data_IF_615615970810
#
_entry.id   IF_615615970810
#
_cell.length_a   1.000
_cell.length_b   1.000
_cell.length_c   1.000
_cell.angle_alpha   90.00
_cell.angle_beta   90.00
_cell.angle_gamma   90.00
#
_symmetry.space_group_name_H-M   'P 1'
#
loop_
_entity.id
_entity.type
_entity.pdbx_description
1 polymer ?
#
# COMPACT_ATOMS: atom_id res chain seq x y z
N UNK A 1 -15.99 -0.82 7.83
CA UNK A 1 -14.98 0.25 9.04
C UNK A 1 -13.90 0.21 8.67
N UNK A 2 -12.86 0.43 8.15
CA UNK A 2 -11.37 0.75 8.53
C UNK A 2 -10.93 0.55 9.81
N UNK A 3 -10.66 -1.02 10.40
CA UNK A 3 -9.88 -0.45 11.78
C UNK A 3 -8.58 0.22 11.75
N UNK A 4 -8.31 0.72 13.24
CA UNK A 4 -7.02 1.59 13.41
C UNK A 4 -6.24 0.51 12.93
N UNK A 5 -4.96 0.89 12.10
CA UNK A 5 -3.60 0.22 11.19
C UNK A 5 -3.18 0.84 12.58
N UNK A 6 -1.76 0.12 12.49
CA UNK A 6 -0.22 0.04 12.70
C UNK A 6 0.72 -0.37 12.93
N UNK A 7 1.73 0.16 12.68
CA UNK A 7 3.17 0.03 11.82
C UNK A 7 3.36 -1.08 12.25
N UNK A 8 3.57 -2.30 11.92
CA UNK A 8 4.40 -3.58 12.25
C UNK A 8 5.74 -3.51 11.61
N UNK A 9 6.92 -4.16 12.46
CA UNK A 9 7.61 -4.19 11.94
C UNK A 9 8.10 -5.39 11.01
N UNK A 10 8.68 -5.76 9.94
CA UNK A 10 8.88 -6.78 8.73
C UNK A 10 10.42 -6.30 8.63
N UNK A 11 10.42 -7.43 8.05
CA UNK A 11 12.01 -7.89 7.50
C UNK A 11 12.12 -7.17 6.01
N UNK A 12 12.62 -6.24 5.46
CA UNK A 12 12.59 -5.88 4.05
C UNK A 12 13.04 -7.27 3.01
N UNK A 13 13.98 -8.09 3.63
CA UNK A 13 14.59 -8.71 2.46
C UNK A 13 13.59 -9.97 2.58
N UNK A 14 12.65 -10.12 3.31
CA UNK A 14 11.30 -11.25 3.48
C UNK A 14 10.19 -10.78 2.97
N UNK A 15 10.15 -9.58 2.69
CA UNK A 15 8.82 -8.91 1.92
C UNK A 15 9.46 -9.12 0.19
N UNK A 16 10.37 -8.42 -0.07
CA UNK A 16 10.67 -8.27 -0.84
C UNK A 16 10.81 -10.09 -1.91
N UNK A 17 11.17 -10.83 -1.18
CA UNK A 17 11.18 -12.31 -1.52
C UNK A 17 9.90 -12.79 -1.78
N UNK A 18 9.14 -12.71 -0.83
CA UNK A 18 7.67 -13.13 -0.85
C UNK A 18 7.22 -12.29 -2.33
N UNK A 19 7.06 -11.50 -2.15
CA UNK A 19 6.48 -10.13 -3.47
C UNK A 19 6.73 -10.69 -5.15
N UNK A 20 8.46 -11.18 -4.70
CA UNK A 20 8.64 -11.15 -6.21
C UNK A 20 8.09 -12.87 -6.57
N UNK A 21 8.33 -13.33 -5.39
CA UNK A 21 7.88 -15.11 -5.61
C UNK A 21 6.31 -15.14 -6.05
N UNK A 22 5.38 -14.53 -5.55
CA UNK A 22 3.77 -14.25 -5.45
C UNK A 22 3.84 -13.07 -6.74
N UNK A 23 4.94 -12.82 -7.83
CA UNK A 23 4.69 -11.84 -8.64
C UNK A 23 4.97 -12.39 -9.89
N UNK A 24 5.99 -13.09 -9.69
CA UNK A 24 6.63 -14.39 -10.61
C UNK A 24 5.32 -15.48 -10.80
N UNK A 25 4.86 -15.93 -9.78
CA UNK A 25 3.45 -17.28 -9.90
C UNK A 25 2.41 -16.81 -10.20
N UNK A 26 1.99 -15.69 -10.03
CA UNK A 26 0.61 -15.29 -10.70
C UNK A 26 1.18 -14.97 -12.23
N UNK A 27 2.15 -14.39 -12.69
CA UNK A 27 2.02 -14.44 -14.37
C UNK A 27 2.48 -14.70 -14.55
N UNK A 28 3.39 -16.69 -13.98
CA UNK A 28 2.90 -17.55 -14.67
C UNK A 28 1.71 -17.94 -14.63
N UNK A 29 0.82 -18.28 -13.72
CA UNK A 29 -0.28 -18.88 -14.02
C UNK A 29 -1.08 -18.25 -14.89
N UNK A 30 -1.59 -16.69 -14.56
CA UNK A 30 -1.85 -16.18 -16.10
C UNK A 30 -1.42 -16.30 -17.39
N UNK A 31 -0.44 -16.51 -17.82
CA UNK A 31 0.22 -17.22 -19.04
C UNK A 31 -0.69 -18.68 -19.07
N UNK A 32 -0.76 -19.58 -18.21
CA UNK A 32 -1.03 -20.86 -18.24
C UNK A 32 -3.01 -21.14 -18.77
N UNK A 33 -3.04 -20.23 -17.71
CA UNK A 33 -4.93 -20.20 -18.13
C UNK A 33 -5.05 -19.31 -18.87
N UNK A 34 -4.45 -18.51 -19.63
CA UNK A 34 -4.50 -17.50 -20.84
C UNK A 34 -4.36 -18.54 -22.10
N UNK A 35 -3.36 -19.07 -22.18
CA UNK A 35 -3.01 -20.06 -22.79
C UNK A 35 -4.45 -21.58 -22.88
N UNK A 36 -4.62 -21.71 -22.05
CA UNK A 36 -5.48 -23.20 -21.77
C UNK A 36 -6.72 -22.59 -22.24
N UNK A 37 -7.61 -21.57 -21.91
CA UNK A 37 -9.06 -21.27 -22.19
C UNK A 37 -8.47 -20.85 -23.60
N UNK A 38 -7.23 -20.09 -24.16
CA UNK A 38 -7.81 -19.58 -25.23
C UNK A 38 -7.40 -20.75 -26.46
N UNK A 39 -6.71 -22.09 -26.21
CA UNK A 39 -6.59 -23.15 -26.74
C UNK A 39 -8.17 -24.17 -26.52
N UNK A 40 -8.69 -23.62 -25.20
CA UNK A 40 -10.03 -24.62 -25.24
C UNK A 40 -11.46 -23.91 -26.13
N UNK A 41 -11.23 -22.60 -26.31
CA UNK A 41 -12.15 -21.79 -27.32
C UNK A 41 -11.70 -21.98 -28.69
N UNK A 42 -10.57 -21.89 -29.01
CA UNK A 42 -10.36 -22.04 -30.54
C UNK A 42 -10.42 -23.53 -31.05
N UNK A 43 -10.05 -24.56 -30.35
CA UNK A 43 -10.68 -25.90 -31.04
C UNK A 43 -11.65 -26.17 -30.84
N UNK A 44 -12.35 -25.88 -29.97
CA UNK A 44 -13.97 -26.14 -29.90
C UNK A 44 -15.17 -25.11 -30.93
N UNK A 45 -14.22 -23.85 -31.32
CA UNK A 45 -15.15 -23.06 -32.22
C UNK A 45 -14.69 -22.22 -33.31
N UNK A 46 -13.26 -22.85 -33.68
CA UNK A 46 -12.51 -22.32 -34.51
C UNK A 46 -11.40 -21.60 -34.19
N UNK A 47 -10.12 -21.52 -34.90
CA UNK A 47 -9.13 -19.88 -34.67
C UNK A 47 -9.60 -18.47 -34.82
N UNK A 48 -9.81 -17.31 -34.23
CA UNK A 48 -10.01 -16.19 -34.17
C UNK A 48 -9.18 -15.39 -33.59
N UNK A 49 -9.23 -14.12 -33.97
CA UNK A 49 -8.13 -13.12 -32.71
C UNK A 49 -9.15 -12.98 -31.32
N UNK A 50 -10.50 -12.65 -31.94
CA UNK A 50 -11.24 -12.38 -30.80
C UNK A 50 -11.55 -13.43 -29.55
N UNK A 51 -11.07 -15.04 -30.30
CA UNK A 51 -11.39 -15.91 -29.17
C UNK A 51 -9.90 -16.17 -28.31
N UNK A 52 -9.18 -15.97 -29.05
CA UNK A 52 -7.68 -15.79 -28.38
C UNK A 52 -7.52 -14.64 -27.30
N UNK A 53 -8.45 -13.59 -27.62
CA UNK A 53 -8.42 -12.02 -26.72
C UNK A 53 -9.43 -12.99 -25.28
N UNK A 54 -10.69 -13.48 -25.85
CA UNK A 54 -11.62 -13.71 -24.52
C UNK A 54 -10.67 -14.98 -23.35
N UNK A 55 -10.22 -16.27 -24.64
CA UNK A 55 -9.50 -16.36 -23.87
C UNK A 55 -8.19 -16.06 -22.70
N UNK A 56 -7.33 -15.10 -22.94
CA UNK A 56 -6.50 -14.54 -22.33
C UNK A 56 -7.62 -13.06 -20.80
N UNK A 57 -9.09 -13.07 -21.61
CA UNK A 57 -9.63 -12.74 -20.65
C UNK A 57 -10.17 -12.88 -19.30
N UNK A 58 -10.66 -14.68 -19.54
CA UNK A 58 -10.99 -15.48 -18.80
C UNK A 58 -9.85 -16.10 -17.72
N UNK A 59 -8.50 -16.11 -18.67
CA UNK A 59 -7.15 -16.40 -18.08
C UNK A 59 -7.01 -15.74 -16.60
N UNK A 60 -6.78 -13.75 -17.01
CA UNK A 60 -7.18 -12.84 -16.21
C UNK A 60 -8.46 -13.23 -14.75
N UNK A 61 -9.31 -13.40 -15.02
CA UNK A 61 -10.59 -13.87 -14.29
C UNK A 61 -10.20 -14.74 -13.43
N UNK A 62 -10.19 -16.14 -13.80
CA UNK A 62 -9.73 -17.12 -13.22
C UNK A 62 -8.20 -16.99 -12.07
N UNK A 63 -7.26 -16.23 -12.70
CA UNK A 63 -5.84 -15.77 -12.18
C UNK A 63 -6.40 -14.62 -10.79
N UNK A 64 -7.61 -14.05 -10.95
CA UNK A 64 -7.80 -12.69 -10.20
C UNK A 64 -8.86 -13.90 -9.16
N UNK A 65 -9.61 -14.27 -9.09
CA UNK A 65 -10.78 -15.29 -8.45
C UNK A 65 -9.33 -16.28 -8.01
N UNK A 66 -8.54 -16.73 -7.78
CA UNK A 66 -7.75 -17.91 -7.33
C UNK A 66 -7.08 -16.69 -6.24
N UNK A 67 -6.22 -15.68 -6.83
CA UNK A 67 -5.49 -14.70 -5.69
C UNK A 67 -6.26 -13.85 -4.94
N UNK A 68 -7.93 -13.82 -5.27
CA UNK A 68 -8.80 -13.33 -4.16
C UNK A 68 -9.33 -14.58 -3.08
N UNK A 69 -8.90 -15.64 -3.41
CA UNK A 69 -9.41 -16.94 -2.03
C UNK A 69 -7.96 -17.26 -1.89
N UNK A 70 -6.53 -16.80 -1.92
CA UNK A 70 -5.55 -16.39 -1.29
C UNK A 70 -4.73 -16.13 -0.28
N UNK A 71 -5.46 -14.26 -0.73
CA UNK A 71 -5.17 -13.18 -0.17
C UNK A 71 -5.15 -13.60 1.21
N UNK A 72 -6.08 -14.53 1.92
CA UNK A 72 -6.37 -14.70 3.18
C UNK A 72 -5.24 -15.27 3.84
N UNK A 73 -4.27 -16.03 3.53
CA UNK A 73 -3.46 -17.25 4.16
C UNK A 73 -2.02 -16.48 4.62
N UNK A 74 -1.76 -17.11 5.78
CA UNK A 74 -0.80 -16.09 6.54
C UNK A 74 0.71 -16.11 5.60
N UNK A 75 0.87 -16.93 4.25
CA UNK A 75 1.73 -16.23 3.80
C UNK A 75 2.00 -14.82 3.07
N UNK A 76 0.82 -14.07 3.19
CA UNK A 76 0.54 -13.32 2.67
C UNK A 76 0.83 -11.63 3.78
N UNK A 77 1.07 -12.47 4.99
CA UNK A 77 0.60 -11.24 5.63
C UNK A 77 1.32 -9.88 5.32
N UNK A 78 3.14 -10.18 4.97
CA UNK A 78 3.68 -8.85 5.12
C UNK A 78 3.84 -8.39 3.39
N UNK A 79 2.87 -9.10 2.43
CA UNK A 79 2.39 -8.40 1.17
C UNK A 79 1.11 -7.33 1.56
N UNK A 80 0.13 -7.60 2.27
CA UNK A 80 -0.89 -7.33 3.14
C UNK A 80 -0.46 -6.27 3.52
N UNK A 81 0.54 -6.18 4.62
CA UNK A 81 0.47 -4.68 5.58
C UNK A 81 1.19 -4.18 4.44
N UNK A 82 2.12 -4.38 3.48
CA UNK A 82 2.26 -3.59 2.63
C UNK A 82 1.49 -2.30 1.93
N UNK A 83 0.93 -3.03 1.49
CA UNK A 83 -0.47 -3.04 0.41
C UNK A 83 -1.18 -2.04 1.46
N UNK A 84 -1.31 -2.36 2.68
CA UNK A 84 -2.27 -1.88 3.46
C UNK A 84 -1.96 -0.23 3.84
N UNK A 85 -0.58 -0.75 4.35
CA UNK A 85 0.67 0.60 4.25
C UNK A 85 0.32 2.20 3.17
N UNK A 86 0.46 1.08 2.49
CA UNK A 86 0.69 2.19 1.21
C UNK A 86 -1.02 2.93 0.85
N UNK A 87 -1.92 2.30 0.95
CA UNK A 87 -3.42 2.32 0.94
C UNK A 87 -3.68 3.68 2.23
N UNK A 88 -3.37 3.66 3.08
CA UNK A 88 -2.97 4.29 4.26
C UNK A 88 -2.22 5.63 4.36
N UNK A 89 -0.80 5.81 3.58
CA UNK A 89 -0.53 6.65 3.14
C UNK A 89 -0.62 7.33 2.01
N UNK A 90 -1.89 6.88 1.17
CA UNK A 90 -2.34 7.24 0.09
C UNK A 90 -3.71 8.01 0.56
N UNK A 91 -4.28 7.72 1.23
CA UNK A 91 -4.98 8.15 1.75
C UNK A 91 -4.88 9.47 2.46
N UNK A 92 -3.62 9.28 3.72
CA UNK A 92 -3.32 10.37 4.04
C UNK A 92 -2.96 11.71 3.02
N UNK A 93 -2.35 11.36 2.15
CA UNK A 93 -1.64 12.21 1.02
C UNK A 93 -2.79 13.26 0.31
N UNK A 94 -3.82 12.70 0.25
CA UNK A 94 -4.84 13.79 0.16
C UNK A 94 -5.11 14.76 1.02
N UNK A 95 -4.69 14.36 2.36
CA UNK A 95 -5.20 15.58 2.83
C UNK A 95 -4.25 16.88 3.48
N UNK A 96 -2.29 16.35 2.96
CA UNK A 96 -1.08 17.00 3.48
C UNK A 96 -1.67 18.28 3.74
N UNK A 97 -2.07 18.97 2.76
CA UNK A 97 -2.39 20.74 2.36
C UNK A 97 -2.87 20.84 3.98
N UNK A 98 -4.31 20.24 4.60
CA UNK A 98 -4.67 20.82 5.50
C UNK A 98 -4.11 20.16 6.64
N UNK A 99 -3.45 19.07 6.81
CA UNK A 99 -2.70 18.84 7.87
C UNK A 99 -1.41 19.35 8.42
N UNK A 100 -0.83 19.96 7.71
CA UNK A 100 -0.16 20.85 7.72
C UNK A 100 -0.55 22.28 7.97
N UNK A 101 -1.38 22.90 7.72
CA UNK A 101 -2.17 24.45 8.40
C UNK A 101 -2.64 24.04 9.64
N UNK A 102 -3.08 23.07 10.33
CA UNK A 102 -3.69 22.69 11.47
C UNK A 102 -2.73 22.18 12.52
N UNK A 103 -1.44 21.09 11.64
CA UNK A 103 -0.12 21.52 12.43
C UNK A 103 0.39 23.04 12.91
N UNK A 104 0.38 24.04 11.89
CA UNK A 104 0.23 25.29 12.58
C UNK A 104 0.13 26.20 13.51
N UNK A 105 -1.45 25.32 13.82
CA UNK A 105 -2.62 25.99 14.62
C UNK A 105 -2.35 24.89 16.16
N UNK A 106 -1.07 24.21 16.47
CA UNK A 106 -0.93 22.80 17.26
C UNK A 106 -2.22 22.15 17.81
N UNK A 107 -2.78 21.76 16.54
CA UNK A 107 -3.60 20.95 16.37
C UNK A 107 -2.78 19.57 16.22
N UNK A 108 -2.62 18.86 17.96
CA UNK A 108 -2.66 17.43 18.22
C UNK A 108 -2.74 16.01 17.14
N UNK A 109 -4.26 15.94 16.57
CA UNK A 109 -4.69 14.97 15.74
C UNK A 109 -3.91 15.04 14.14
N UNK A 110 -3.68 16.41 13.72
CA UNK A 110 -2.90 16.58 12.51
C UNK A 110 -1.54 16.27 12.70
N UNK A 111 -1.03 16.82 13.86
CA UNK A 111 0.49 16.40 13.89
C UNK A 111 0.57 15.30 14.49
N UNK A 112 -0.30 14.22 15.15
CA UNK A 112 0.01 12.84 15.09
C UNK A 112 -0.28 11.81 13.89
N UNK A 113 -1.20 12.29 12.69
CA UNK A 113 -1.47 11.86 11.45
C UNK A 113 -0.25 11.95 11.14
N UNK A 114 0.53 13.63 10.77
CA UNK A 114 1.57 13.83 9.98
C UNK A 114 2.77 13.39 10.35
N UNK A 115 3.22 12.69 11.82
CA UNK A 115 4.04 11.88 11.62
C UNK A 115 3.98 10.74 11.39
N UNK A 116 2.80 9.97 11.53
CA UNK A 116 2.56 8.62 11.21
C UNK A 116 2.45 8.40 9.87
N UNK A 117 2.42 9.46 9.08
CA UNK A 117 2.63 9.25 7.23
C UNK A 117 4.07 9.82 6.78
N UNK A 118 4.86 10.34 7.94
CA UNK A 118 6.46 9.99 7.63
C UNK A 118 7.06 9.20 7.93
N UNK A 119 6.85 8.43 9.27
CA UNK A 119 7.40 7.22 9.99
C UNK A 119 7.05 5.95 8.87
N UNK A 120 5.65 5.63 8.42
CA UNK A 120 5.31 5.06 6.75
C UNK A 120 5.76 5.38 6.15
N UNK A 121 6.09 6.17 5.41
CA UNK A 121 6.95 6.68 3.86
C UNK A 121 8.51 5.77 4.21
N UNK A 122 8.88 6.32 5.10
CA UNK A 122 10.42 5.75 4.91
C UNK A 122 10.07 4.42 5.37
N UNK A 123 9.54 3.63 5.88
CA UNK A 123 9.30 2.41 5.78
C UNK A 123 8.66 1.61 5.02
N UNK A 124 7.99 2.04 4.12
CA UNK A 124 7.42 1.67 3.07
C UNK A 124 8.96 1.87 2.27
N UNK A 125 9.55 3.16 1.85
CA UNK A 125 11.14 3.19 1.32
C UNK A 125 11.73 2.20 1.28
N UNK A 126 11.68 1.64 2.76
CA UNK A 126 13.03 0.78 3.21
C UNK A 126 12.65 -1.08 3.13
N UNK A 127 11.18 -1.16 2.82
CA UNK A 127 10.54 -2.49 2.55
C UNK A 127 10.60 -2.38 0.92
N UNK A 128 10.59 -1.40 -0.02
CA UNK A 128 11.02 -1.69 -0.87
C UNK A 128 12.53 -1.64 -1.48
N UNK A 129 13.05 -1.41 -0.35
CA UNK A 129 15.09 -1.55 -0.74
C UNK A 129 15.14 -0.20 -1.42
N UNK A 130 14.33 0.62 -1.12
CA UNK A 130 14.91 2.33 -1.79
C UNK A 130 15.01 3.34 -0.62
N UNK A 131 15.76 3.45 -1.04
CA UNK A 131 16.27 5.33 -0.02
C UNK A 131 14.65 6.12 0.30
N UNK A 132 14.78 6.52 1.43
CA UNK A 132 13.46 7.76 1.24
C UNK A 132 13.89 8.80 0.35
N UNK A 133 12.68 9.21 0.06
CA UNK A 133 12.99 10.01 -1.22
C UNK A 133 12.52 11.44 -0.34
N UNK A 134 13.70 11.70 0.10
CA UNK A 134 13.51 12.68 1.19
C UNK A 134 14.04 14.14 1.14
N UNK A 135 13.47 15.09 0.00
CA UNK A 135 14.02 16.04 -0.41
C UNK A 135 13.95 17.04 0.97
N UNK A 136 14.79 18.07 1.17
CA UNK A 136 14.87 19.11 1.76
C UNK A 136 13.51 19.28 2.15
N UNK A 137 12.51 20.03 1.47
CA UNK A 137 11.38 20.17 1.57
C UNK A 137 10.63 19.12 2.93
N UNK A 138 10.72 17.87 2.55
CA UNK A 138 10.44 16.75 3.37
C UNK A 138 10.93 16.40 4.72
N UNK A 139 12.60 17.02 4.65
CA UNK A 139 13.61 16.95 5.81
C UNK A 139 13.29 18.24 7.04
N UNK A 140 13.12 19.02 6.13
CA UNK A 140 12.25 20.31 7.01
C UNK A 140 11.46 20.64 7.77
N UNK A 141 9.64 19.35 7.04
CA UNK A 141 8.69 18.67 7.39
C UNK A 141 9.03 18.39 8.54
N UNK A 142 9.50 16.94 8.58
CA UNK A 142 9.75 16.18 9.84
C UNK A 142 10.66 16.65 10.84
N UNK A 143 11.63 17.59 10.59
CA UNK A 143 12.33 17.75 11.39
C UNK A 143 11.34 18.95 12.41
N UNK A 144 10.63 20.21 11.75
CA UNK A 144 9.42 21.17 12.64
C UNK A 144 8.42 20.02 12.97
N UNK A 145 7.93 19.10 12.21
CA UNK A 145 7.00 18.09 13.22
C UNK A 145 7.51 17.37 14.30
N UNK A 146 8.86 17.03 14.61
CA UNK A 146 9.57 16.52 16.03
C UNK A 146 9.90 17.54 16.79
N UNK A 147 10.51 18.52 16.30
CA UNK A 147 10.13 19.79 17.36
C UNK A 147 8.92 20.27 18.01
N UNK A 148 8.19 20.22 17.38
CA UNK A 148 6.60 20.63 17.95
C UNK A 148 6.02 20.12 18.58
N UNK A 149 6.05 18.09 18.44
CA UNK A 149 5.74 16.92 19.47
C UNK A 149 7.11 17.21 20.39
N UNK A 150 7.77 17.64 20.75
CA UNK A 150 9.06 17.62 21.70
C UNK A 150 8.49 19.13 22.48
N UNK A 151 8.28 20.10 21.78
CA UNK A 151 7.76 21.09 22.34
C UNK A 151 6.28 21.29 23.45
N UNK A 152 5.03 20.03 23.09
CA UNK A 152 4.16 19.59 23.15
C UNK A 152 4.14 18.07 24.46
N UNK A 153 5.85 17.88 24.90
CA UNK A 153 5.93 16.58 25.50
C UNK A 153 4.85 15.58 24.71
N UNK A 154 4.93 15.35 23.40
CA UNK A 154 4.24 13.94 22.68
C UNK A 154 5.11 12.81 22.63
N UNK A 155 4.89 12.01 22.63
CA UNK A 155 6.19 10.68 22.12
C UNK A 155 6.66 11.00 20.77
N UNK A 156 7.97 10.86 20.40
CA UNK A 156 7.89 11.50 19.20
C UNK A 156 7.88 10.39 18.00
N UNK A 157 7.32 9.00 18.45
CA UNK A 157 6.91 8.23 17.15
C UNK A 157 5.24 7.82 17.12
N UNK A 158 4.39 7.74 16.16
CA UNK A 158 3.01 7.62 16.25
C UNK A 158 3.12 5.86 15.18
N UNK A 159 3.06 5.00 16.16
CA UNK A 159 2.73 3.90 15.41
C UNK A 159 1.45 3.72 15.13
N UNK A 160 0.57 4.13 15.54
CA UNK A 160 -1.27 3.85 15.04
C UNK A 160 -1.72 5.01 14.28
N UNK A 161 -2.37 4.34 13.65
CA UNK A 161 -3.24 5.10 12.78
C UNK A 161 -5.13 4.81 13.07
N UNK A 162 -5.60 5.88 12.98
CA UNK A 162 -7.27 5.54 12.76
C UNK A 162 -7.72 6.60 11.87
N UNK A 163 -8.18 5.64 10.67
CA UNK A 163 -8.66 6.20 9.68
C UNK A 163 -10.14 7.77 9.78
N UNK A 164 -10.44 7.39 10.79
CA UNK A 164 -11.89 7.88 11.21
C UNK A 164 -11.26 9.44 11.58
N UNK A 165 -9.71 9.50 12.02
CA UNK A 165 -9.54 10.69 12.45
C UNK A 165 -9.04 11.71 10.83
N UNK A 166 -8.92 11.37 10.17
CA UNK A 166 -9.37 12.07 8.94
C UNK A 166 -10.54 12.78 8.50
N UNK A 167 -11.54 12.36 8.68
CA UNK A 167 -12.96 13.13 8.84
C UNK A 167 -12.71 14.50 9.65
N UNK A 168 -12.17 14.51 10.65
CA UNK A 168 -12.16 15.91 11.03
C UNK A 168 -11.36 17.21 10.49
N UNK A 169 -10.52 16.99 9.25
CA UNK A 169 -10.18 17.29 8.11
C UNK A 169 -11.02 17.62 6.79
N UNK A 170 -10.63 18.66 5.92
CA UNK A 170 -11.18 18.55 4.37
C UNK A 170 -10.14 18.44 3.77
N UNK A 171 -10.41 17.78 3.01
CA UNK A 171 -9.37 16.92 1.91
C UNK A 171 -9.03 17.91 0.59
N UNK A 172 -7.88 17.65 0.73
CA UNK A 172 -7.09 19.06 -0.24
C UNK A 172 -7.18 18.86 -1.45
#
# INVERSE_FOLDING_TARGET
MAGVFQLEAYEPEVYRRKARMISVAMAGQLIVFGMLFAMLLTTTFGSSFWLNALGVLLGLLATSALFAALKDRPWMNEVRYVWQLKHHLGQISGYLSTLRREVNADNRVALDILTFYHQGMQQLAELNGRTPDDDAERLAEKLEVKLKREELGLPEDVTRFDPQDLRAFKRS
#
